data_IF_716327211567
#
_entry.id   IF_716327211567
#
_cell.length_a   1.000
_cell.length_b   1.000
_cell.length_c   1.000
_cell.angle_alpha   90.00
_cell.angle_beta   90.00
_cell.angle_gamma   90.00
#
_symmetry.space_group_name_H-M   'P 1'
#
loop_
_entity.id
_entity.type
_entity.pdbx_description
1 polymer ?
#
# COMPACT_ATOMS: atom_id res chain seq x y z
N UNK A 1 -42.29 1.17 -11.99
CA UNK A 1 -41.38 1.34 -11.02
C UNK A 1 -40.09 0.50 -11.26
N UNK A 2 -39.01 0.81 -11.59
CA UNK A 2 -37.85 -0.43 -11.84
C UNK A 2 -36.49 0.55 -12.01
N UNK A 3 -36.24 1.97 -11.12
CA UNK A 3 -35.38 3.13 -11.41
C UNK A 3 -34.02 2.79 -10.11
N UNK A 4 -34.41 1.96 -9.33
CA UNK A 4 -33.49 1.98 -8.33
C UNK A 4 -32.55 1.08 -8.44
N UNK A 5 -32.63 -0.14 -9.16
CA UNK A 5 -31.46 -1.35 -9.23
C UNK A 5 -30.65 -0.52 -10.21
N UNK A 6 -30.60 0.09 -11.11
CA UNK A 6 -29.21 0.87 -12.08
C UNK A 6 -28.50 2.02 -11.46
N UNK A 7 -28.93 2.63 -10.50
CA UNK A 7 -28.03 3.30 -9.62
C UNK A 7 -27.28 2.87 -9.14
N UNK A 8 -27.86 1.70 -8.43
CA UNK A 8 -26.90 0.45 -7.42
C UNK A 8 -25.88 -0.17 -8.18
N UNK A 9 -26.06 -0.66 -9.49
CA UNK A 9 -24.83 -1.05 -10.05
C UNK A 9 -24.08 -0.43 -10.52
N UNK A 10 -24.21 1.00 -10.65
CA UNK A 10 -23.22 1.72 -11.62
C UNK A 10 -22.44 2.33 -9.52
N UNK A 11 -23.24 2.34 -9.01
CA UNK A 11 -22.00 2.65 -8.01
C UNK A 11 -21.44 1.81 -7.49
N UNK A 12 -21.55 0.52 -7.09
CA UNK A 12 -21.05 -0.90 -7.12
C UNK A 12 -19.78 -0.90 -8.25
N UNK A 13 -20.20 -0.92 -9.35
CA UNK A 13 -19.37 -0.67 -10.65
C UNK A 13 -17.95 0.30 -10.22
N UNK A 14 -18.42 1.31 -9.80
CA UNK A 14 -17.46 2.47 -9.72
C UNK A 14 -16.75 2.21 -8.47
N UNK A 15 -16.99 1.69 -7.39
CA UNK A 15 -16.76 1.39 -6.04
C UNK A 15 -15.28 0.33 -6.23
N UNK A 16 -15.84 -0.88 -7.14
CA UNK A 16 -15.38 -2.08 -7.58
C UNK A 16 -13.72 -1.24 -8.72
N UNK A 17 -14.52 -0.41 -9.24
CA UNK A 17 -13.31 0.02 -10.19
C UNK A 17 -12.02 0.68 -9.55
N UNK A 18 -12.59 1.51 -8.45
CA UNK A 18 -12.25 2.17 -7.69
C UNK A 18 -10.86 1.10 -6.70
N UNK A 19 -11.99 0.15 -6.15
CA UNK A 19 -10.89 -0.99 -5.30
C UNK A 19 -9.90 -1.63 -5.70
N UNK A 20 -10.17 -1.76 -7.26
CA UNK A 20 -8.94 -2.72 -8.22
C UNK A 20 -7.61 -1.22 -8.20
N UNK A 21 -8.51 -0.15 -8.96
CA UNK A 21 -7.16 1.05 -9.05
C UNK A 21 -5.93 0.80 -7.72
N UNK A 22 -7.27 1.03 -6.46
CA UNK A 22 -6.52 1.02 -5.21
C UNK A 22 -5.41 0.11 -4.93
N UNK A 23 -5.64 -1.19 -5.19
CA UNK A 23 -5.20 -2.37 -4.86
C UNK A 23 -3.35 -2.64 -5.85
N UNK A 24 -3.59 -1.65 -7.40
CA UNK A 24 -2.66 -1.69 -7.94
C UNK A 24 -1.62 -0.86 -7.28
N UNK A 25 -2.42 0.29 -6.94
CA UNK A 25 -1.03 1.40 -6.08
C UNK A 25 -0.36 0.91 -5.26
N UNK A 26 -1.32 -0.37 -4.19
CA UNK A 26 -0.50 -0.86 -2.95
C UNK A 26 0.50 -1.61 -3.38
N UNK A 27 -0.11 -2.60 -3.97
CA UNK A 27 0.91 -3.46 -4.87
C UNK A 27 2.11 -2.73 -5.39
N UNK A 28 1.97 -1.77 -6.51
CA UNK A 28 3.57 -0.99 -7.03
C UNK A 28 4.01 -0.65 -5.90
N UNK A 29 3.86 0.56 -4.81
CA UNK A 29 4.25 0.56 -3.72
C UNK A 29 5.31 -0.17 -2.70
N UNK A 30 4.50 -1.15 -2.69
CA UNK A 30 5.41 -2.52 -2.42
C UNK A 30 6.06 -3.37 -2.91
N UNK A 31 6.17 -3.47 -4.06
CA UNK A 31 6.92 -4.57 -4.50
C UNK A 31 8.36 -2.89 -5.29
N UNK A 32 8.16 -2.07 -4.95
CA UNK A 32 9.45 -1.21 -5.11
C UNK A 32 9.76 -1.33 -3.75
N UNK A 33 9.25 -1.13 -2.40
CA UNK A 33 10.02 -0.84 -1.82
C UNK A 33 10.79 -2.12 -1.37
N UNK A 34 10.04 -3.30 -1.93
CA UNK A 34 10.88 -4.36 -1.64
C UNK A 34 11.90 -4.94 -2.77
N UNK A 35 12.11 -4.35 -3.26
CA UNK A 35 13.01 -4.15 -4.49
C UNK A 35 14.10 -2.62 -3.81
N UNK A 36 14.03 -2.13 -3.03
CA UNK A 36 14.92 -0.98 -2.78
C UNK A 36 14.68 -0.17 -3.10
N UNK A 37 13.80 0.48 -3.68
CA UNK A 37 13.21 1.88 -4.50
C UNK A 37 12.16 2.51 -3.35
N UNK A 38 12.11 3.84 -3.39
CA UNK A 38 11.49 4.65 -2.99
C UNK A 38 9.82 4.48 -3.77
N UNK A 39 8.94 4.36 -2.74
CA UNK A 39 7.57 4.57 -3.28
C UNK A 39 7.17 5.80 -4.05
N UNK A 40 6.03 5.81 -5.07
CA UNK A 40 5.45 7.03 -5.65
C UNK A 40 4.61 7.48 -5.66
N UNK A 41 3.45 6.48 -4.60
CA UNK A 41 2.38 6.85 -4.55
C UNK A 41 2.97 7.22 -2.41
N UNK A 42 3.76 7.56 -1.81
CA UNK A 42 3.93 8.08 -0.37
C UNK A 42 4.01 9.75 -0.50
N UNK A 43 3.51 9.66 0.35
CA UNK A 43 3.15 11.18 0.82
C UNK A 43 3.93 12.06 1.82
N UNK A 44 4.65 10.54 2.39
CA UNK A 44 5.55 11.14 3.83
C UNK A 44 6.52 9.91 3.72
N UNK A 45 8.03 10.29 3.96
CA UNK A 45 8.68 9.70 4.41
C UNK A 45 9.86 10.15 5.27
N UNK A 46 9.64 9.29 6.47
CA UNK A 46 10.51 9.31 7.62
C UNK A 46 11.33 8.24 7.60
N UNK A 47 12.76 8.60 8.35
CA UNK A 47 13.70 7.84 8.44
C UNK A 47 14.38 7.89 9.86
N UNK A 48 14.15 6.44 10.29
CA UNK A 48 14.48 6.58 11.83
C UNK A 48 16.20 5.90 12.06
N UNK A 49 16.64 6.54 12.47
CA UNK A 49 18.36 6.49 12.39
C UNK A 49 19.29 4.51 12.41
N UNK A 50 18.37 3.94 12.21
CA UNK A 50 18.50 2.45 12.18
C UNK A 50 18.45 1.73 10.88
N UNK A 51 18.75 2.37 9.90
CA UNK A 51 18.48 1.51 8.29
C UNK A 51 17.15 1.14 8.38
N UNK A 52 16.65 2.17 9.12
CA UNK A 52 14.74 1.97 9.51
C UNK A 52 14.02 2.97 8.20
N UNK A 53 13.44 2.78 7.43
CA UNK A 53 12.39 3.93 6.52
C UNK A 53 11.16 3.78 6.29
N UNK A 54 10.43 4.78 6.68
CA UNK A 54 8.54 4.50 7.09
C UNK A 54 8.79 5.68 5.48
N UNK A 55 7.45 4.66 4.65
CA UNK A 55 6.88 5.52 3.81
C UNK A 55 5.26 5.52 4.16
N UNK A 56 4.44 6.75 4.16
CA UNK A 56 3.15 6.41 4.65
C UNK A 56 2.67 7.41 3.11
N UNK A 57 1.40 6.22 2.89
CA UNK A 57 0.60 6.36 1.93
C UNK A 57 -0.79 6.44 2.26
N UNK A 58 -1.73 7.17 1.12
CA UNK A 58 -3.31 7.15 1.64
C UNK A 58 -3.97 5.99 1.79
N UNK A 59 -4.09 5.22 2.96
CA UNK A 59 -4.28 4.32 3.80
C UNK A 59 -3.71 3.03 4.02
N UNK A 60 -2.05 3.56 3.62
CA UNK A 60 -1.24 2.42 4.29
C UNK A 60 0.47 3.19 4.67
N UNK A 61 0.79 1.97 5.02
CA UNK A 61 2.61 2.37 5.64
C UNK A 61 3.61 1.45 5.60
N UNK A 62 4.39 1.40 4.46
CA UNK A 62 5.49 0.39 4.25
C UNK A 62 6.81 0.83 5.35
N UNK A 63 7.18 -0.44 5.84
CA UNK A 63 8.40 0.25 6.90
C UNK A 63 8.69 -1.13 5.84
N UNK A 64 9.98 -0.26 5.52
CA UNK A 64 11.86 -0.90 4.97
C UNK A 64 12.72 -0.78 5.99
N UNK A 65 13.54 -1.97 6.68
CA UNK A 65 14.75 -1.98 7.52
C UNK A 65 15.75 -2.60 6.40
N UNK A 66 16.47 -2.02 6.31
CA UNK A 66 18.32 -2.87 6.33
C UNK A 66 18.76 -3.11 7.41
N UNK A 67 18.50 -4.49 7.74
CA UNK A 67 19.37 -5.39 8.92
C UNK A 67 20.71 -5.92 8.35
N UNK A 68 21.51 -6.08 9.04
CA UNK A 68 22.54 -6.65 8.82
C UNK A 68 22.89 -8.09 8.22
N UNK A 69 21.66 -9.19 8.75
CA UNK A 69 20.46 -10.52 8.50
C UNK A 69 19.81 -10.06 7.46
N UNK A 70 19.73 -9.40 6.70
CA UNK A 70 18.77 -9.23 5.13
C UNK A 70 18.08 -7.90 5.66
N UNK A 71 17.49 -7.39 4.23
CA UNK A 71 16.27 -6.13 4.35
C UNK A 71 15.16 -7.04 4.25
N UNK A 72 13.99 -6.22 5.13
CA UNK A 72 12.68 -6.66 5.53
C UNK A 72 12.04 -5.45 5.05
N UNK A 73 10.89 -5.83 4.62
CA UNK A 73 9.35 -4.58 3.65
C UNK A 73 8.50 -5.29 4.53
N UNK A 74 7.91 -4.30 5.52
CA UNK A 74 6.14 -4.64 5.77
C UNK A 74 5.40 -3.84 5.67
N UNK A 75 4.36 -3.97 4.94
CA UNK A 75 2.68 -3.59 4.41
C UNK A 75 2.11 -3.45 5.80
N UNK A 76 1.57 -2.73 6.02
CA UNK A 76 0.47 -2.22 7.21
C UNK A 76 -0.95 -1.44 6.46
N UNK A 77 -2.16 -1.83 5.75
CA UNK A 77 -2.67 -1.12 5.82
C UNK A 77 -4.63 -1.33 6.75
N UNK A 78 -5.13 0.42 7.31
CA UNK A 78 -5.89 0.14 8.09
C UNK A 78 -5.32 -0.35 9.80
N UNK A 79 -4.02 -0.80 9.44
CA UNK A 79 -3.74 -0.73 11.27
C UNK A 79 -3.54 -2.49 10.96
N UNK A 80 -3.39 -3.04 9.97
CA UNK A 80 -2.92 -4.48 10.02
C UNK A 80 -1.78 -4.54 8.92
N UNK A 81 -1.44 -5.66 9.55
CA UNK A 81 -0.12 -6.24 8.15
C UNK A 81 -1.28 -6.96 7.55
N UNK A 82 -0.87 -6.87 5.81
CA UNK A 82 -1.02 -6.97 5.10
C UNK A 82 -0.22 -7.97 4.14
N UNK A 83 1.24 -7.72 4.18
CA UNK A 83 2.39 -8.38 3.28
C UNK A 83 3.47 -7.86 4.40
N UNK A 84 4.60 -8.90 4.34
CA UNK A 84 6.13 -8.98 5.13
C UNK A 84 6.81 -10.01 4.05
N UNK A 85 7.79 -9.39 3.31
CA UNK A 85 8.73 -9.64 3.23
C UNK A 85 10.21 -9.79 4.47
N UNK A 86 10.97 -10.90 4.02
CA UNK A 86 12.71 -10.64 4.63
C UNK A 86 13.16 -11.65 3.82
N UNK A 87 14.37 -10.97 3.30
CA UNK A 87 15.60 -11.60 2.38
C UNK A 87 16.83 -12.41 3.26
#
# INVERSE_FOLDING_TARGET
MRSGNRRGKRIVGIAAVSCVVWSAVFLTDYTRCENGKTPFFAVEISHTGEGKTTFIGPGYKIVSEDADEGASVTMTMFGKVISSSTE
#
